data_IF_119930819708
#
_entry.id   IF_119930819708
#
_cell.length_a   1.000
_cell.length_b   1.000
_cell.length_c   1.000
_cell.angle_alpha   90.00
_cell.angle_beta   90.00
_cell.angle_gamma   90.00
#
_symmetry.space_group_name_H-M   'P 1'
#
loop_
_entity.id
_entity.type
_entity.pdbx_description
1 polymer ?
#
# COMPACT_ATOMS: atom_id res chain seq x y z
N UNK A 1 41.76 44.57 55.92
CA UNK A 1 40.98 45.32 57.60
C UNK A 1 39.73 46.39 57.32
N UNK A 2 39.15 46.87 57.68
CA UNK A 2 38.01 47.59 57.85
C UNK A 2 38.61 48.93 57.74
N UNK A 3 37.52 50.08 57.14
CA UNK A 3 37.30 50.97 58.30
C UNK A 3 36.48 52.38 57.32
N UNK A 4 35.06 52.78 57.41
CA UNK A 4 34.21 53.75 57.14
C UNK A 4 34.95 55.15 57.05
N UNK A 5 34.42 55.99 56.33
CA UNK A 5 33.82 57.46 56.75
C UNK A 5 33.79 58.22 55.24
N UNK A 6 33.28 59.53 54.94
CA UNK A 6 31.93 60.03 55.47
C UNK A 6 30.99 61.32 54.49
N UNK A 7 30.02 61.21 55.05
CA UNK A 7 29.35 62.75 55.11
C UNK A 7 28.99 63.90 53.99
N UNK A 8 27.93 64.21 53.38
CA UNK A 8 27.58 65.56 53.65
C UNK A 8 26.50 65.64 52.54
N UNK A 9 25.53 65.76 52.81
CA UNK A 9 24.68 66.85 53.81
C UNK A 9 24.50 68.40 52.49
N UNK A 10 23.20 68.63 51.98
CA UNK A 10 22.56 70.23 51.95
C UNK A 10 21.49 69.79 51.21
N UNK A 11 20.40 70.94 51.86
CA UNK A 11 19.88 71.39 52.80
C UNK A 11 18.16 71.90 52.73
N UNK A 12 17.55 72.48 53.85
CA UNK A 12 16.63 72.75 54.02
C UNK A 12 15.20 72.82 53.20
N UNK A 13 14.11 72.18 54.23
CA UNK A 13 13.28 72.79 54.33
C UNK A 13 12.84 74.18 54.90
N UNK A 14 11.54 74.81 54.69
CA UNK A 14 9.89 74.26 54.82
C UNK A 14 9.10 74.68 53.46
N UNK A 15 7.89 74.72 54.26
CA UNK A 15 6.85 75.08 55.12
C UNK A 15 5.13 74.84 54.00
N UNK A 16 4.06 74.18 55.00
CA UNK A 16 2.59 75.02 54.83
C UNK A 16 2.10 74.64 53.33
N UNK A 17 1.32 73.53 53.37
CA UNK A 17 -0.48 73.44 54.04
C UNK A 17 -1.19 74.52 52.55
N UNK A 18 -2.26 73.71 52.16
CA UNK A 18 -3.30 73.01 52.81
C UNK A 18 -4.47 72.01 51.28
N UNK A 19 -5.12 71.18 51.78
CA UNK A 19 -5.98 70.46 51.42
C UNK A 19 -7.75 71.15 51.35
N UNK A 20 -8.96 71.07 51.10
CA UNK A 20 -8.96 70.10 49.87
C UNK A 20 -10.17 71.14 48.80
N UNK A 21 -10.72 70.11 47.91
CA UNK A 21 -11.53 69.99 47.32
C UNK A 21 -12.23 69.57 45.81
N UNK A 22 -12.92 68.18 45.38
CA UNK A 22 -13.16 67.29 44.87
C UNK A 22 -13.66 68.01 43.35
N UNK A 23 -12.73 67.70 42.08
CA UNK A 23 -13.93 67.39 40.55
C UNK A 23 -13.31 66.50 40.13
N UNK A 24 -14.43 65.97 38.97
CA UNK A 24 -14.61 64.91 38.39
C UNK A 24 -13.97 64.37 37.15
N UNK A 25 -13.75 63.41 36.32
CA UNK A 25 -14.55 62.79 35.11
C UNK A 25 -12.99 62.13 34.69
N UNK A 26 -13.28 61.30 33.96
CA UNK A 26 -12.59 60.39 32.84
C UNK A 26 -11.18 60.12 32.65
N UNK A 27 -10.94 58.70 32.71
CA UNK A 27 -9.22 58.32 32.07
C UNK A 27 -9.30 57.61 30.88
N UNK A 28 -8.47 57.96 29.97
CA UNK A 28 -8.36 57.30 28.64
C UNK A 28 -8.31 55.50 28.85
N UNK A 29 -8.87 55.18 27.88
CA UNK A 29 -9.49 53.69 27.77
C UNK A 29 -7.94 52.88 27.68
N UNK A 30 -7.34 51.87 28.65
CA UNK A 30 -6.54 51.16 28.31
C UNK A 30 -6.51 49.65 27.22
N UNK A 31 -6.36 49.81 26.27
CA UNK A 31 -6.86 48.43 25.44
C UNK A 31 -6.53 47.42 26.67
N UNK A 32 -7.03 46.15 26.78
CA UNK A 32 -6.90 44.99 28.15
C UNK A 32 -6.08 44.30 26.90
N UNK A 33 -5.07 43.95 27.75
CA UNK A 33 -3.64 43.12 27.05
C UNK A 33 -4.19 41.38 26.79
N UNK A 34 -5.67 41.00 27.28
CA UNK A 34 -6.28 40.11 26.88
C UNK A 34 -6.87 39.77 25.68
N UNK A 35 -7.04 40.76 24.41
CA UNK A 35 -6.86 40.86 23.03
C UNK A 35 -6.17 40.36 22.71
N UNK A 36 -4.46 40.92 22.86
CA UNK A 36 -3.66 40.58 22.67
C UNK A 36 -2.81 38.88 22.91
N UNK A 37 -2.83 38.64 24.07
CA UNK A 37 -3.01 37.63 24.69
C UNK A 37 -3.96 36.02 23.86
N UNK A 38 -5.40 36.59 23.68
CA UNK A 38 -6.26 35.91 23.09
C UNK A 38 -5.48 35.58 21.37
N UNK A 39 -4.90 36.74 20.82
CA UNK A 39 -4.99 36.28 19.08
C UNK A 39 -3.45 35.29 19.53
N UNK A 40 -2.41 35.66 20.16
CA UNK A 40 -1.07 34.76 20.13
C UNK A 40 -1.57 33.15 20.24
N UNK A 41 -2.39 33.14 21.38
CA UNK A 41 -3.21 31.56 21.99
C UNK A 41 -3.57 31.37 20.03
N UNK A 42 -4.65 31.90 20.12
CA UNK A 42 -5.44 31.50 18.42
C UNK A 42 -4.43 31.02 17.34
N UNK A 43 -3.36 31.60 16.98
CA UNK A 43 -2.14 32.16 16.00
C UNK A 43 -1.35 30.60 16.50
N UNK A 44 -0.79 30.35 17.91
CA UNK A 44 -0.35 29.04 18.22
C UNK A 44 -1.29 28.21 17.79
N UNK A 45 -2.84 28.15 18.23
CA UNK A 45 -3.19 26.85 18.26
C UNK A 45 -3.75 26.74 16.83
N UNK A 46 -3.52 27.48 15.80
CA UNK A 46 -3.86 27.62 14.04
C UNK A 46 -2.44 26.77 13.41
N UNK A 47 -1.40 27.64 13.92
CA UNK A 47 -0.15 26.71 13.74
C UNK A 47 0.24 25.86 13.89
N UNK A 48 -0.37 24.72 15.04
CA UNK A 48 -0.61 23.51 15.95
C UNK A 48 -1.17 22.32 15.16
N UNK A 49 -2.59 22.99 14.60
CA UNK A 49 -3.69 22.69 13.84
C UNK A 49 -3.09 22.28 12.34
N UNK A 50 -2.23 23.67 11.86
CA UNK A 50 -1.94 23.21 10.60
C UNK A 50 -0.59 22.50 10.68
N UNK A 51 0.23 22.44 11.61
CA UNK A 51 1.25 21.92 11.54
C UNK A 51 1.00 20.31 11.58
N UNK A 52 0.21 20.00 12.06
CA UNK A 52 -0.76 18.35 12.13
C UNK A 52 -1.63 18.34 10.67
N UNK A 53 -2.15 19.01 10.23
CA UNK A 53 -2.68 19.21 9.20
C UNK A 53 -1.71 19.04 7.51
N UNK A 54 -0.52 19.10 7.98
CA UNK A 54 0.68 19.14 6.37
C UNK A 54 1.43 18.00 6.73
N UNK A 55 1.37 17.88 8.23
CA UNK A 55 2.25 16.54 8.48
C UNK A 55 1.28 14.77 7.84
N UNK A 56 1.35 14.98 7.01
CA UNK A 56 1.11 13.78 5.76
C UNK A 56 2.15 12.37 5.84
N UNK A 57 2.46 11.98 7.24
CA UNK A 57 3.61 11.83 7.37
C UNK A 57 3.50 10.35 8.39
N UNK A 58 2.32 9.82 8.12
CA UNK A 58 1.96 8.48 9.27
C UNK A 58 1.16 7.35 8.05
N UNK A 59 1.84 6.22 8.05
CA UNK A 59 0.43 5.43 7.41
C UNK A 59 -0.44 5.17 8.76
N UNK A 60 -1.54 5.29 7.81
CA UNK A 60 -2.84 5.26 7.95
C UNK A 60 -3.88 3.91 6.80
N UNK A 61 -3.50 2.73 7.41
CA UNK A 61 -3.96 1.70 6.22
C UNK A 61 -5.63 2.31 6.23
N UNK A 62 -5.97 3.12 5.90
CA UNK A 62 -7.70 3.38 5.58
C UNK A 62 -7.73 3.26 4.31
N UNK A 63 -7.83 2.27 3.30
CA UNK A 63 -8.59 2.02 2.50
C UNK A 63 -9.65 2.82 1.94
N UNK A 64 -9.30 3.70 1.27
CA UNK A 64 -10.84 4.55 0.65
C UNK A 64 -11.00 3.37 0.10
N UNK A 65 -12.28 2.55 0.22
CA UNK A 65 -13.08 2.10 -0.92
C UNK A 65 -14.06 3.38 -1.45
N UNK A 66 -13.16 3.44 -2.56
CA UNK A 66 -13.78 4.23 -3.61
C UNK A 66 -14.77 3.03 -4.51
N UNK A 67 -16.15 3.25 -3.88
CA UNK A 67 -16.98 2.47 -4.48
C UNK A 67 -17.48 2.73 -6.00
N UNK A 68 -16.74 2.37 -6.64
CA UNK A 68 -16.70 2.91 -8.12
C UNK A 68 -15.24 2.66 -8.91
N UNK A 69 -14.11 2.26 -8.25
CA UNK A 69 -13.44 1.58 -9.11
C UNK A 69 -12.83 0.17 -9.26
N UNK A 70 -12.81 -0.42 -10.22
CA UNK A 70 -12.63 -1.61 -10.30
C UNK A 70 -11.47 -2.40 -9.26
N UNK A 71 -11.73 -3.20 -8.38
CA UNK A 71 -10.53 -3.71 -7.63
C UNK A 71 -9.55 -4.59 -8.06
N UNK A 72 -8.25 -4.60 -8.59
CA UNK A 72 -7.40 -5.33 -9.23
C UNK A 72 -7.21 -6.23 -8.60
N UNK A 73 -6.83 -7.41 -9.25
CA UNK A 73 -6.56 -8.87 -8.72
C UNK A 73 -5.41 -8.68 -7.90
N UNK A 74 -4.53 -7.86 -7.99
CA UNK A 74 -3.13 -8.13 -7.71
C UNK A 74 -3.42 -7.57 -6.20
N UNK A 75 -4.45 -6.55 -6.15
CA UNK A 75 -4.86 -6.20 -4.35
C UNK A 75 -5.21 -7.15 -3.78
N UNK A 76 -6.28 -8.12 -4.21
CA UNK A 76 -6.49 -9.25 -4.07
C UNK A 76 -5.60 -10.34 -3.39
N UNK A 77 -4.33 -10.61 -4.42
CA UNK A 77 -3.12 -11.15 -3.72
C UNK A 77 -2.05 -10.57 -2.23
N UNK A 78 -2.69 -9.77 -2.10
CA UNK A 78 -2.19 -9.40 -0.76
C UNK A 78 -2.93 -9.47 0.44
N UNK A 79 -4.39 -9.37 0.02
CA UNK A 79 -5.48 -10.06 0.85
C UNK A 79 -5.54 -11.06 0.98
N UNK A 80 -5.11 -12.34 -0.02
CA UNK A 80 -4.42 -13.70 0.07
C UNK A 80 -3.82 -14.17 0.52
N UNK A 81 -2.65 -13.95 0.64
CA UNK A 81 -1.70 -14.38 1.18
C UNK A 81 -1.66 -15.01 2.41
N UNK A 82 -2.46 -14.59 3.64
CA UNK A 82 -2.66 -15.31 4.62
C UNK A 82 -3.79 -16.74 4.57
N UNK A 83 -4.56 -16.81 3.53
CA UNK A 83 -4.99 -17.86 3.12
C UNK A 83 -4.58 -18.69 1.93
N UNK A 84 -3.79 -18.54 1.33
CA UNK A 84 -2.35 -19.11 0.68
C UNK A 84 -1.57 -19.84 1.50
N UNK A 85 -1.21 -19.01 2.85
CA UNK A 85 -0.03 -19.73 3.78
C UNK A 85 -1.04 -20.72 4.16
N UNK A 86 -2.56 -20.50 4.54
CA UNK A 86 -2.63 -22.22 5.31
C UNK A 86 -2.97 -22.96 4.05
N UNK A 87 -3.29 -22.74 3.04
CA UNK A 87 -3.44 -23.69 2.01
C UNK A 87 -2.29 -24.59 1.77
N UNK A 88 -1.06 -23.92 0.77
CA UNK A 88 0.03 -24.28 0.85
C UNK A 88 1.34 -24.84 2.14
N UNK A 89 1.05 -23.98 3.06
CA UNK A 89 2.06 -24.36 4.75
C UNK A 89 3.25 -24.13 3.81
N UNK A 90 3.85 -25.70 4.87
CA UNK A 90 5.52 -25.37 4.81
C UNK A 90 5.75 -26.04 3.39
N UNK A 91 5.00 -25.78 2.16
CA UNK A 91 5.46 -25.71 0.32
C UNK A 91 5.49 -24.31 -0.14
N UNK A 92 4.84 -23.55 1.09
CA UNK A 92 5.04 -22.33 0.49
C UNK A 92 6.34 -21.07 0.55
N UNK A 93 7.27 -22.04 0.27
CA UNK A 93 8.88 -21.59 0.85
C UNK A 93 9.33 -20.73 -0.65
N UNK A 94 9.03 -20.81 -1.56
CA UNK A 94 9.48 -20.22 -2.74
C UNK A 94 8.85 -19.55 -3.68
N UNK A 95 8.34 -18.55 -3.30
CA UNK A 95 7.27 -17.98 -4.50
C UNK A 95 7.46 -17.06 -5.64
N UNK A 96 7.08 -17.26 -6.95
CA UNK A 96 6.83 -16.26 -7.65
C UNK A 96 5.94 -15.67 -7.65
N UNK A 97 5.83 -14.48 -7.73
CA UNK A 97 4.85 -13.52 -8.17
C UNK A 97 4.67 -12.94 -9.74
N UNK A 98 4.16 -13.44 -10.57
CA UNK A 98 3.78 -12.97 -11.98
C UNK A 98 2.39 -11.77 -12.29
N UNK A 99 2.47 -10.64 -12.48
CA UNK A 99 1.56 -9.94 -12.41
C UNK A 99 2.29 -8.07 -12.44
N UNK A 100 1.37 -7.14 -12.80
CA UNK A 100 1.62 -5.79 -12.43
C UNK A 100 1.90 -5.65 -11.21
N UNK A 101 2.47 -4.50 -10.38
CA UNK A 101 3.04 -4.00 -8.98
C UNK A 101 3.47 -4.95 -8.57
N UNK A 102 4.25 -6.28 -8.86
CA UNK A 102 4.65 -7.29 -8.38
C UNK A 102 5.73 -6.89 -7.79
N UNK A 103 6.72 -5.50 -7.16
CA UNK A 103 7.29 -4.79 -6.52
C UNK A 103 6.66 -5.12 -4.60
N UNK A 104 5.45 -4.79 -5.01
CA UNK A 104 4.65 -4.82 -3.83
C UNK A 104 4.19 -5.85 -3.31
N UNK A 105 3.81 -6.63 -4.40
CA UNK A 105 3.36 -8.51 -3.54
C UNK A 105 4.41 -8.89 -2.89
N UNK A 106 6.27 -8.58 -3.69
CA UNK A 106 7.42 -9.06 -3.17
C UNK A 106 7.70 -8.74 -1.77
N UNK A 107 7.70 -7.31 -1.86
CA UNK A 107 7.74 -6.62 -0.47
C UNK A 107 6.48 -7.42 0.28
N UNK A 108 5.47 -8.03 0.32
CA UNK A 108 4.49 -8.40 1.18
C UNK A 108 4.85 -9.45 1.54
N UNK A 109 5.19 -10.40 0.74
CA UNK A 109 5.67 -12.21 0.90
C UNK A 109 7.22 -11.79 1.10
N UNK A 110 8.22 -10.91 1.13
CA UNK A 110 9.76 -11.24 2.14
C UNK A 110 9.29 -10.76 3.38
N UNK A 111 8.20 -10.27 4.11
CA UNK A 111 8.10 -10.01 5.35
C UNK A 111 7.68 -11.39 6.02
N UNK A 112 7.00 -12.58 5.13
CA UNK A 112 6.42 -13.47 5.80
C UNK A 112 7.49 -14.95 6.15
N UNK A 113 7.69 -15.57 7.28
CA UNK A 113 7.99 -15.71 7.85
C UNK A 113 8.20 -17.34 7.09
N UNK A 114 9.96 -17.76 6.73
CA UNK A 114 9.67 -18.90 6.01
C UNK A 114 9.91 -19.17 4.68
N UNK A 115 9.57 -17.41 4.02
CA UNK A 115 8.60 -17.62 2.34
C UNK A 115 10.20 -16.75 1.58
N UNK A 116 11.14 -17.05 0.99
CA UNK A 116 11.72 -16.72 -0.20
C UNK A 116 10.58 -16.49 -1.24
N UNK A 117 10.92 -14.99 -2.03
CA UNK A 117 9.93 -14.49 -3.19
C UNK A 117 10.71 -13.17 -3.93
N UNK A 118 10.59 -14.19 -5.08
CA UNK A 118 10.94 -13.16 -6.41
C UNK A 118 9.39 -12.75 -7.46
N UNK A 119 9.73 -11.47 -8.26
CA UNK A 119 8.68 -11.21 -9.40
C UNK A 119 9.03 -11.13 -10.59
N UNK A 120 8.04 -11.53 -11.72
CA UNK A 120 8.30 -10.84 -12.61
C UNK A 120 7.30 -9.34 -12.88
N UNK A 121 7.69 -8.64 -13.40
CA UNK A 121 6.63 -7.44 -13.53
C UNK A 121 6.80 -8.05 -15.44
N UNK A 122 5.32 -7.84 -16.19
CA UNK A 122 5.44 -8.37 -17.63
C UNK A 122 5.36 -6.95 -18.06
N UNK A 123 5.89 -5.72 -17.77
CA UNK A 123 5.19 -4.21 -17.89
C UNK A 123 7.29 -3.84 -17.48
N UNK A 124 6.94 -2.60 -17.94
CA UNK A 124 8.20 -1.69 -17.80
C UNK A 124 8.17 -1.09 -16.74
N UNK A 125 9.66 -0.82 -16.14
CA UNK A 125 9.70 -0.06 -14.48
C UNK A 125 10.34 0.81 -14.54
N UNK A 126 10.67 2.00 -15.77
CA UNK A 126 11.32 3.04 -15.53
C UNK A 126 10.86 3.91 -14.70
N UNK A 127 9.01 4.24 -14.42
CA UNK A 127 9.42 5.57 -13.63
C UNK A 127 8.75 4.50 -12.00
N UNK A 128 9.16 3.33 -11.74
CA UNK A 128 9.29 2.70 -10.56
C UNK A 128 9.82 3.39 -9.17
N UNK A 129 9.09 3.11 -7.94
CA UNK A 129 9.77 3.84 -7.00
C UNK A 129 11.34 3.65 -6.36
N UNK A 130 11.74 4.44 -5.53
CA UNK A 130 13.05 3.76 -4.58
C UNK A 130 12.73 2.07 -4.21
N UNK A 131 11.99 2.17 -3.57
CA UNK A 131 11.63 1.04 -2.93
C UNK A 131 11.60 -0.43 -4.06
N UNK A 132 10.76 -0.34 -4.64
CA UNK A 132 10.76 -1.26 -6.09
C UNK A 132 12.52 -1.19 -6.97
N UNK A 133 12.73 -0.51 -7.25
CA UNK A 133 14.39 0.11 -7.46
C UNK A 133 15.27 -0.72 -6.98
N UNK A 134 15.26 -0.71 -5.33
CA UNK A 134 15.77 -1.55 -4.48
C UNK A 134 15.82 -2.86 -4.57
N UNK A 135 14.29 -3.31 -5.11
CA UNK A 135 14.42 -4.91 -5.58
C UNK A 135 14.80 -5.50 -7.02
N UNK A 136 14.94 -4.64 -7.80
CA UNK A 136 15.26 -4.73 -8.73
C UNK A 136 16.88 -5.06 -8.85
N UNK A 137 17.44 -4.15 -7.82
CA UNK A 137 18.99 -4.03 -8.36
C UNK A 137 19.53 -5.26 -7.25
N UNK A 138 18.67 -5.94 -6.21
CA UNK A 138 18.80 -6.62 -5.62
C UNK A 138 18.54 -8.04 -6.63
N UNK A 139 17.58 -8.16 -7.81
CA UNK A 139 17.26 -9.01 -8.50
C UNK A 139 15.89 -9.97 -8.23
N UNK A 140 15.68 -9.67 -6.87
CA UNK A 140 14.19 -10.05 -6.35
C UNK A 140 13.04 -10.41 -7.44
N UNK A 141 12.85 -8.74 -8.23
CA UNK A 141 12.28 -8.46 -9.45
C UNK A 141 13.06 -8.06 -10.78
N UNK A 142 12.63 -8.62 -11.92
CA UNK A 142 12.76 -8.44 -12.53
C UNK A 142 11.96 -8.02 -13.93
N UNK A 143 11.58 -7.39 -15.08
CA UNK A 143 10.97 -6.89 -16.03
C UNK A 143 11.16 -7.87 -16.59
N UNK A 144 10.12 -8.58 -17.77
CA UNK A 144 9.77 -10.22 -18.88
C UNK A 144 8.47 -9.93 -19.24
N UNK A 145 8.64 -10.12 -19.90
CA UNK A 145 7.76 -10.26 -21.25
C UNK A 145 7.11 -11.59 -20.99
N UNK A 146 5.94 -12.11 -20.56
CA UNK A 146 5.35 -13.25 -20.22
C UNK A 146 4.42 -13.93 -21.52
N UNK A 147 4.69 -13.35 -22.83
CA UNK A 147 4.47 -13.94 -24.12
C UNK A 147 5.66 -15.03 -24.55
N UNK A 148 6.49 -14.75 -23.22
CA UNK A 148 7.96 -15.55 -24.10
C UNK A 148 8.59 -16.37 -23.13
N UNK A 149 8.83 -17.33 -22.38
CA UNK A 149 9.68 -18.37 -21.85
C UNK A 149 9.90 -17.35 -20.68
N UNK A 150 9.76 -18.16 -19.44
CA UNK A 150 10.49 -17.05 -17.97
C UNK A 150 12.02 -17.89 -18.62
N UNK A 151 12.77 -17.02 -17.42
CA UNK A 151 14.21 -17.29 -17.33
C UNK A 151 14.76 -17.77 -16.37
N UNK A 152 13.63 -19.30 -16.03
CA UNK A 152 14.23 -19.62 -14.71
C UNK A 152 14.04 -21.34 -15.27
N UNK A 153 14.33 -22.25 -14.58
CA UNK A 153 14.36 -23.37 -14.90
C UNK A 153 13.05 -23.96 -14.59
N UNK A 154 12.80 -25.24 -14.75
CA UNK A 154 11.55 -26.39 -14.45
C UNK A 154 11.62 -26.28 -13.06
N UNK A 155 10.75 -26.47 -12.42
CA UNK A 155 10.40 -26.64 -10.86
C UNK A 155 11.66 -25.67 -10.03
N UNK A 156 11.46 -24.46 -10.32
CA UNK A 156 11.95 -23.24 -9.67
C UNK A 156 11.41 -22.77 -8.56
N UNK A 157 10.22 -22.81 -8.37
CA UNK A 157 9.41 -21.97 -7.07
C UNK A 157 8.30 -23.28 -7.05
N UNK A 158 8.23 -23.28 -5.47
CA UNK A 158 6.98 -24.38 -5.16
C UNK A 158 5.14 -23.53 -5.31
N UNK A 159 5.55 -22.44 -5.68
CA UNK A 159 4.53 -21.35 -5.70
C UNK A 159 4.15 -20.30 -6.63
N UNK A 160 3.60 -20.51 -7.41
CA UNK A 160 3.74 -19.24 -8.76
C UNK A 160 2.47 -18.69 -8.45
N UNK A 161 2.06 -16.98 -8.35
CA UNK A 161 1.36 -16.37 -7.97
C UNK A 161 1.30 -15.55 -9.35
N UNK A 162 -0.26 -15.54 -10.05
CA UNK A 162 -0.19 -14.88 -11.49
C UNK A 162 -1.63 -14.19 -10.42
N UNK A 163 -1.69 -12.59 -10.99
CA UNK A 163 -2.51 -11.73 -10.78
C UNK A 163 -2.65 -10.52 -12.37
N UNK A 164 -3.59 -10.35 -12.88
CA UNK A 164 -4.19 -9.07 -14.09
C UNK A 164 -3.05 -9.01 -15.58
N UNK A 165 -2.60 -10.30 -15.29
CA UNK A 165 -1.42 -10.78 -16.84
C UNK A 165 -2.35 -11.28 -17.31
N UNK A 166 -3.01 -12.57 -17.56
CA UNK A 166 -3.54 -13.56 -18.21
C UNK A 166 -4.59 -12.66 -18.94
N UNK A 167 -5.41 -12.01 -18.37
CA UNK A 167 -7.05 -11.12 -19.04
C UNK A 167 -6.13 -10.76 -20.28
N UNK A 168 -5.13 -9.65 -19.99
CA UNK A 168 -4.81 -9.09 -21.38
C UNK A 168 -3.97 -9.80 -22.59
N UNK A 169 -3.89 -11.23 -22.18
CA UNK A 169 -3.51 -11.92 -23.39
C UNK A 169 -4.39 -12.93 -24.26
N UNK A 170 -4.21 -12.69 -25.58
CA UNK A 170 -4.83 -13.80 -26.70
C UNK A 170 -4.93 -14.93 -26.67
N UNK A 171 -5.36 -16.06 -26.94
CA UNK A 171 -5.46 -17.11 -26.51
C UNK A 171 -4.44 -18.23 -27.26
N UNK A 172 -3.65 -17.49 -28.21
CA UNK A 172 -2.26 -17.83 -28.77
C UNK A 172 -0.92 -17.75 -28.01
N UNK A 173 -1.15 -16.61 -27.19
CA UNK A 173 -0.09 -16.61 -26.12
C UNK A 173 -0.82 -17.32 -24.94
N UNK A 174 -1.49 -16.72 -24.35
CA UNK A 174 -2.12 -18.09 -23.29
C UNK A 174 -1.43 -20.03 -23.54
N UNK A 175 -1.64 -20.37 -24.68
CA UNK A 175 -1.38 -21.65 -24.84
C UNK A 175 0.43 -21.89 -24.91
N UNK A 176 0.93 -20.85 -24.88
CA UNK A 176 2.30 -20.73 -24.15
C UNK A 176 2.86 -20.62 -22.78
N UNK A 177 2.31 -19.27 -22.40
CA UNK A 177 2.51 -18.72 -21.21
C UNK A 177 1.67 -19.60 -19.96
N UNK A 178 0.85 -20.81 -19.88
CA UNK A 178 0.27 -21.44 -19.32
C UNK A 178 1.36 -22.24 -18.81
N UNK A 179 1.90 -23.24 -19.97
CA UNK A 179 2.29 -24.24 -19.64
C UNK A 179 3.79 -23.38 -19.11
N UNK A 180 3.98 -22.72 -19.09
CA UNK A 180 5.76 -22.11 -18.67
C UNK A 180 5.34 -21.40 -17.71
N UNK A 181 4.51 -20.94 -17.28
CA UNK A 181 3.82 -20.71 -15.75
C UNK A 181 4.03 -22.04 -14.90
N UNK A 182 3.56 -22.82 -15.13
CA UNK A 182 3.32 -23.99 -14.60
C UNK A 182 4.43 -24.96 -14.55
N UNK A 183 5.25 -24.81 -15.68
CA UNK A 183 6.88 -25.42 -15.80
C UNK A 183 7.70 -25.25 -14.74
N UNK A 184 7.82 -23.66 -14.29
CA UNK A 184 8.39 -23.37 -13.12
C UNK A 184 7.98 -23.84 -11.90
N UNK A 185 6.67 -23.88 -11.81
CA UNK A 185 6.17 -24.20 -10.24
C UNK A 185 6.81 -25.40 -10.34
N UNK A 186 6.58 -25.89 -9.32
CA UNK A 186 7.11 -27.42 -8.24
C UNK A 186 5.50 -28.02 -7.44
N UNK A 187 4.69 -26.97 -6.53
CA UNK A 187 3.81 -27.53 -5.61
C UNK A 187 2.17 -26.75 -5.79
N UNK A 188 2.39 -25.96 -7.05
CA UNK A 188 0.67 -25.01 -7.70
C UNK A 188 1.29 -23.84 -8.31
N UNK A 189 0.05 -23.74 -9.20
CA UNK A 189 -0.31 -22.91 -10.08
C UNK A 189 -1.23 -21.98 -9.31
N UNK A 190 -0.60 -20.79 -8.90
CA UNK A 190 -2.26 -19.53 -8.36
C UNK A 190 -2.72 -18.56 -9.42
N UNK A 191 -3.49 -18.66 -9.94
CA UNK A 191 -4.36 -17.80 -11.14
C UNK A 191 -5.44 -16.81 -10.54
N UNK A 192 -5.19 -15.39 -10.50
CA UNK A 192 -6.04 -14.55 -9.89
C UNK A 192 -6.63 -13.65 -10.98
N UNK A 193 -8.10 -13.88 -11.53
CA UNK A 193 -8.01 -13.38 -12.82
C UNK A 193 -9.96 -12.47 -12.57
N UNK A 194 -10.50 -11.61 -13.49
CA UNK A 194 -10.76 -10.65 -12.91
C UNK A 194 -12.26 -11.22 -13.29
N UNK A 195 -13.38 -10.78 -12.08
CA UNK A 195 -14.76 -11.37 -12.90
C UNK A 195 -15.47 -10.49 -14.03
N UNK A 196 -16.04 -11.03 -14.89
CA UNK A 196 -16.64 -10.15 -16.43
C UNK A 196 -18.08 -9.38 -15.37
N UNK A 197 -17.69 -7.99 -15.75
CA UNK A 197 -19.27 -7.41 -15.36
C UNK A 197 -18.93 -6.64 -13.85
N UNK A 198 -18.21 -7.13 -12.95
CA UNK A 198 -17.68 -6.30 -11.77
C UNK A 198 -15.94 -5.71 -12.12
N UNK A 199 -15.04 -6.42 -12.68
CA UNK A 199 -14.20 -5.48 -13.06
C UNK A 199 -14.35 -4.60 -14.94
N UNK A 200 -13.71 -3.81 -14.52
CA UNK A 200 -14.20 -2.57 -15.69
C UNK A 200 -12.39 -2.01 -15.80
N UNK A 201 -11.56 -2.62 -17.34
CA UNK A 201 -10.80 -1.86 -17.51
C UNK A 201 -10.71 -0.69 -16.93
N UNK A 202 -9.64 -0.41 -16.70
CA UNK A 202 -9.28 1.65 -16.10
C UNK A 202 -8.67 2.03 -17.54
N UNK A 203 -9.49 3.71 -17.80
CA UNK A 203 -8.55 3.68 -19.27
C UNK A 203 -6.74 4.11 -19.09
N UNK A 204 -6.71 4.11 -18.25
CA UNK A 204 -5.08 3.83 -17.85
C UNK A 204 -4.66 2.59 -17.98
N UNK A 205 -5.12 1.58 -17.69
CA UNK A 205 -4.81 0.22 -18.02
C UNK A 205 -4.50 -0.17 -19.73
N UNK A 206 -5.29 0.45 -20.45
CA UNK A 206 -5.54 0.46 -21.59
C UNK A 206 -4.15 1.00 -22.47
N UNK A 207 -3.81 2.25 -21.75
CA UNK A 207 -2.04 2.98 -22.11
C UNK A 207 -1.17 2.27 -21.53
N UNK A 208 -1.35 1.23 -20.61
CA UNK A 208 -0.33 0.77 -20.00
C UNK A 208 0.01 -0.83 -20.08
N UNK A 209 -1.13 -1.65 -21.39
CA UNK A 209 -1.19 -2.50 -21.45
C UNK A 209 -1.44 -2.72 -22.85
N UNK A 210 -1.73 -1.60 -23.63
CA UNK A 210 -1.63 -1.89 -25.46
C UNK A 210 -3.08 -2.58 -25.65
N UNK A 211 -3.80 -3.38 -25.20
CA UNK A 211 -4.78 -4.14 -25.29
C UNK A 211 -6.05 -3.78 -24.64
N UNK A 212 -7.27 -4.24 -24.66
CA UNK A 212 -8.09 -4.27 -23.90
C UNK A 212 -8.56 -5.38 -23.15
N UNK A 213 -8.39 -5.40 -21.94
CA UNK A 213 -8.67 -6.82 -21.00
C UNK A 213 -9.81 -7.58 -21.37
N UNK A 214 -9.50 -9.09 -21.62
CA UNK A 214 -10.67 -9.87 -21.61
C UNK A 214 -10.76 -10.28 -20.48
N UNK A 215 -11.74 -10.20 -19.61
CA UNK A 215 -12.52 -10.80 -18.51
C UNK A 215 -13.45 -12.25 -19.05
N UNK A 216 -12.84 -13.01 -18.55
CA UNK A 216 -13.33 -14.67 -18.86
C UNK A 216 -14.39 -15.37 -17.98
N UNK A 217 -15.31 -15.98 -18.01
CA UNK A 217 -15.94 -16.69 -16.72
C UNK A 217 -15.01 -17.60 -16.59
N UNK A 218 -15.35 -17.90 -15.15
CA UNK A 218 -15.16 -19.32 -14.03
C UNK A 218 -15.04 -20.73 -15.15
N UNK A 219 -16.34 -20.99 -16.16
CA UNK A 219 -16.33 -21.96 -16.78
C UNK A 219 -15.25 -21.57 -18.10
N UNK A 220 -15.56 -20.74 -18.54
CA UNK A 220 -14.05 -20.42 -19.63
C UNK A 220 -12.55 -20.90 -18.94
N UNK A 221 -12.02 -20.27 -18.10
CA UNK A 221 -10.98 -20.50 -17.63
C UNK A 221 -10.70 -22.09 -17.44
N UNK A 222 -11.76 -22.82 -16.31
CA UNK A 222 -11.54 -24.32 -15.79
C UNK A 222 -11.35 -24.97 -16.92
N UNK A 223 -12.53 -24.50 -18.33
CA UNK A 223 -12.53 -25.46 -19.88
C UNK A 223 -11.03 -25.19 -20.40
N UNK A 224 -10.40 -23.95 -20.43
CA UNK A 224 -8.80 -23.71 -20.44
C UNK A 224 -7.92 -24.19 -20.39
N UNK A 225 -8.34 -24.68 -18.96
CA UNK A 225 -6.82 -25.48 -17.90
C UNK A 225 -7.12 -26.69 -18.58
N UNK A 226 -8.27 -27.50 -18.58
CA UNK A 226 -8.51 -28.86 -19.02
C UNK A 226 -7.96 -29.17 -20.32
N UNK A 227 -8.09 -27.96 -21.26
CA UNK A 227 -7.38 -28.40 -22.71
C UNK A 227 -6.31 -27.76 -22.77
N UNK A 228 -5.40 -27.29 -21.61
CA UNK A 228 -4.22 -26.97 -21.66
C UNK A 228 -3.38 -28.16 -20.90
N UNK A 229 -3.93 -29.13 -19.83
CA UNK A 229 -3.35 -30.16 -19.64
C UNK A 229 -3.30 -30.01 -17.92
N UNK A 230 -3.31 -29.01 -17.53
CA UNK A 230 -3.96 -28.28 -16.49
C UNK A 230 -4.82 -28.55 -15.51
N UNK A 231 -4.58 -29.31 -14.23
CA UNK A 231 -5.69 -29.87 -13.50
C UNK A 231 -6.07 -29.01 -12.05
N UNK A 232 -7.33 -29.28 -11.57
CA UNK A 232 -7.40 -28.44 -10.39
C UNK A 232 -6.53 -28.91 -9.25
N UNK A 233 -6.17 -28.05 -8.02
CA UNK A 233 -5.46 -28.70 -7.02
C UNK A 233 -6.62 -28.95 -5.97
N UNK A 234 -7.61 -29.31 -6.09
CA UNK A 234 -8.96 -29.96 -5.16
C UNK A 234 -8.04 -29.74 -3.56
N UNK A 235 -7.20 -30.08 -3.05
CA UNK A 235 -6.39 -29.93 -2.14
C UNK A 235 -6.16 -29.10 -1.48
N UNK A 236 -5.64 -28.16 -2.29
CA UNK A 236 -4.99 -26.63 -2.08
C UNK A 236 -6.56 -25.45 -2.11
N UNK A 237 -7.74 -26.06 -2.87
CA UNK A 237 -8.89 -25.01 -3.14
C UNK A 237 -9.65 -25.60 -2.22
N UNK A 238 -9.89 -26.80 -1.53
CA UNK A 238 -10.61 -27.12 -0.20
C UNK A 238 -9.81 -26.66 1.49
N UNK A 239 -8.35 -26.47 1.50
CA UNK A 239 -7.85 -26.03 2.43
C UNK A 239 -8.28 -24.16 2.13
N UNK A 240 -7.83 -23.40 0.91
CA UNK A 240 -8.26 -21.86 0.96
C UNK A 240 -9.42 -21.74 0.83
N UNK A 241 -10.51 -22.33 0.62
CA UNK A 241 -11.82 -22.30 0.78
C UNK A 241 -12.12 -22.26 2.49
N UNK A 242 -12.05 -23.22 3.04
CA UNK A 242 -11.60 -23.58 4.30
C UNK A 242 -11.01 -22.60 5.40
N UNK A 243 -10.11 -22.03 4.82
CA UNK A 243 -9.32 -20.90 5.76
C UNK A 243 -10.29 -19.49 5.23
N UNK A 244 -10.54 -19.44 3.92
CA UNK A 244 -11.79 -18.21 3.92
C UNK A 244 -13.11 -18.06 4.50
N UNK A 245 -13.17 -18.80 4.60
CA UNK A 245 -15.10 -18.97 5.13
C UNK A 245 -14.62 -18.68 7.10
N UNK A 246 -14.00 -19.56 7.25
CA UNK A 246 -12.82 -19.10 8.79
C UNK A 246 -13.32 -17.61 9.41
N UNK A 247 -12.61 -16.68 8.22
CA UNK A 247 -12.12 -15.12 8.48
C UNK A 247 -12.81 -14.28 7.64
N UNK A 248 -14.29 -15.16 7.19
CA UNK A 248 -15.42 -14.50 6.26
C UNK A 248 -14.83 -13.41 5.45
N UNK A 249 -13.60 -14.10 4.56
CA UNK A 249 -13.01 -13.46 3.55
C UNK A 249 -13.66 -13.72 1.97
N UNK A 250 -14.34 -13.06 1.42
CA UNK A 250 -14.49 -13.06 0.03
C UNK A 250 -14.48 -12.36 -1.00
N UNK A 251 -13.56 -13.40 -1.87
CA UNK A 251 -12.58 -12.63 -2.83
C UNK A 251 -13.18 -11.59 -3.88
N UNK A 252 -12.85 -10.69 -4.75
CA UNK A 252 -13.45 -9.68 -5.61
C UNK A 252 -13.19 -10.23 -6.84
N UNK A 253 -12.21 -11.33 -6.85
CA UNK A 253 -11.29 -11.89 -8.06
C UNK A 253 -11.66 -13.65 -7.83
N UNK A 254 -11.70 -14.10 -9.59
CA UNK A 254 -11.37 -15.74 -9.45
C UNK A 254 -10.31 -16.22 -8.88
N UNK A 255 -10.09 -16.85 -8.01
CA UNK A 255 -8.78 -17.52 -7.64
C UNK A 255 -9.22 -19.36 -8.02
N UNK A 256 -7.81 -19.73 -9.09
CA UNK A 256 -8.22 -21.11 -9.00
C UNK A 256 -6.21 -21.29 -8.88
N UNK A 257 -6.87 -22.63 -7.94
CA UNK A 257 -5.78 -23.67 -7.86
C UNK A 257 -5.30 -24.66 -8.66
N UNK A 258 -3.78 -24.40 -9.41
CA UNK A 258 -3.77 -25.50 -10.26
C UNK A 258 -2.69 -26.44 -10.22
N UNK A 259 -2.41 -27.35 -10.67
CA UNK A 259 -1.07 -28.10 -10.93
C UNK A 259 -1.05 -28.81 -12.21
N UNK A 260 -0.09 -29.30 -13.02
CA UNK A 260 0.51 -29.62 -14.50
C UNK A 260 1.20 -31.30 -13.64
#
# INVERSE_FOLDING_TARGET
MAARRAVNQSRRLPDSASIPLVSSLHPKSRSTPLLSVGLVLLGAFLLIGYSYSSSGGLASDKEAIHKGEGASCTSEVHRAIPFLKKAYGQTMRKVLHVGPDTCAVVSTLLKEDDTEAWGVEPYDLEDADSSCKRLIRKGFVRSADIKFSLPYRPKSFSVVIVSDALDYLSPKYLNKTLPDLARVSSDGLVIFAGYPGQQRAKVLELAKFGKPVKLRSSSWWIRYFVQTGLQENEAATKKFEQAASKSSYKPSCQIFHLVS
#
